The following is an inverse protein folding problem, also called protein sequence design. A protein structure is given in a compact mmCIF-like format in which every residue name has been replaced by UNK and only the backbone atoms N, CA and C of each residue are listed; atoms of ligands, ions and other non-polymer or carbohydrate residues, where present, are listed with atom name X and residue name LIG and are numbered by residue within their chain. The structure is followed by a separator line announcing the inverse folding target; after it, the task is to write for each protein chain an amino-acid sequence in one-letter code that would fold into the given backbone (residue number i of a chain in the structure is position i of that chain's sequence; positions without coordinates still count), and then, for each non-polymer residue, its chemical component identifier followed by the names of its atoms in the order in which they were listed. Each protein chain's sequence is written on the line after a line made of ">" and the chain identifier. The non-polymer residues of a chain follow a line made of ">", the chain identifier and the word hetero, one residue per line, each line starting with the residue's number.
data_IF_948624608651
#
_entry.id   IF_948624608651
#
_cell.length_a   1.000
_cell.length_b   1.000
_cell.length_c   1.000
_cell.angle_alpha   90.00
_cell.angle_beta   90.00
_cell.angle_gamma   90.00
#
_symmetry.space_group_name_H-M   'P 1'
#
loop_
_entity.id
_entity.type
_entity.pdbx_description
1 polymer ?
#
# COMPACT_ATOMS: atom_id res chain seq x y z
N UNK A 1 9.76 -3.79 1.09
CA UNK A 1 11.08 -4.66 1.36
C UNK A 1 12.18 -3.93 0.21
N UNK A 2 13.16 -3.99 0.78
CA UNK A 2 14.33 -3.40 -0.12
C UNK A 2 15.52 -3.93 -0.70
N UNK A 3 16.05 -4.10 -1.57
CA UNK A 3 17.66 -4.86 -1.65
C UNK A 3 19.20 -4.29 -1.23
N UNK A 4 18.66 -2.75 -0.49
CA UNK A 4 19.74 -1.59 0.22
C UNK A 4 19.82 -1.89 1.43
N UNK A 5 19.54 -2.90 2.35
CA UNK A 5 19.12 -3.32 3.96
C UNK A 5 18.04 -2.38 4.89
N UNK A 6 17.35 -1.06 3.81
CA UNK A 6 16.51 0.16 4.54
C UNK A 6 15.04 -0.96 4.69
N UNK A 7 15.02 -2.17 4.16
CA UNK A 7 13.42 -2.51 4.28
C UNK A 7 13.64 -3.26 5.14
N UNK A 8 12.03 -2.84 6.16
CA UNK A 8 12.11 -3.94 7.09
C UNK A 8 11.90 -6.00 6.78
N UNK A 9 11.28 -5.96 5.35
CA UNK A 9 10.98 -7.66 4.68
C UNK A 9 10.07 -7.86 5.60
N UNK A 10 10.53 -9.13 6.04
CA UNK A 10 9.89 -10.39 6.82
C UNK A 10 9.56 -9.84 8.48
N UNK A 11 10.24 -8.99 8.97
CA UNK A 11 10.68 -8.29 10.05
C UNK A 11 9.04 -7.53 10.18
N UNK A 12 8.09 -7.29 9.22
CA UNK A 12 6.92 -7.01 9.35
C UNK A 12 5.72 -7.73 10.55
N UNK A 13 6.00 -9.04 10.56
CA UNK A 13 5.55 -9.93 11.33
C UNK A 13 5.69 -9.99 12.90
N UNK A 14 6.98 -9.29 13.32
CA UNK A 14 7.07 -9.36 14.66
C UNK A 14 6.82 -7.67 14.57
N UNK A 15 7.10 -6.58 13.77
CA UNK A 15 6.81 -5.33 14.34
C UNK A 15 5.10 -5.09 14.45
N UNK A 16 4.37 -6.14 13.80
CA UNK A 16 3.09 -6.46 13.53
C UNK A 16 2.43 -6.58 15.25
N UNK A 17 3.49 -7.57 16.10
CA UNK A 17 2.95 -7.94 17.35
C UNK A 17 3.48 -7.25 18.23
N UNK A 18 4.60 -6.26 17.75
CA UNK A 18 4.88 -5.14 18.72
C UNK A 18 3.71 -3.44 18.64
N UNK A 19 2.79 -4.02 17.53
CA UNK A 19 1.87 -2.42 17.60
C UNK A 19 2.41 -1.79 16.38
N UNK A 20 3.06 -2.32 15.39
CA UNK A 20 3.34 -1.54 14.08
C UNK A 20 1.98 -1.50 12.80
N UNK A 21 1.42 -0.10 12.93
CA UNK A 21 -0.25 0.46 12.66
C UNK A 21 -0.24 0.49 10.93
N UNK A 22 0.97 0.37 10.24
CA UNK A 22 0.98 0.38 8.58
C UNK A 22 2.40 0.25 8.35
N UNK A 23 2.41 -0.41 6.77
CA UNK A 23 3.21 -0.60 5.73
C UNK A 23 3.02 0.34 4.49
N UNK A 24 4.52 1.00 4.52
CA UNK A 24 4.83 1.40 3.51
C UNK A 24 5.11 0.50 2.00
N UNK A 25 3.75 0.04 1.48
CA UNK A 25 3.74 -0.73 0.76
C UNK A 25 4.38 -0.44 -1.07
N UNK A 26 4.51 0.91 -0.69
CA UNK A 26 4.58 1.59 -2.26
C UNK A 26 5.75 2.66 -2.37
N UNK A 27 7.05 2.56 -2.48
CA UNK A 27 7.54 3.43 -2.13
C UNK A 27 8.40 3.62 -3.42
N UNK A 28 8.30 5.09 -4.13
CA UNK A 28 9.06 5.65 -5.37
C UNK A 28 10.15 4.81 -5.83
N UNK A 29 11.44 4.83 -4.45
CA UNK A 29 12.69 4.34 -4.52
C UNK A 29 12.83 3.08 -4.41
N UNK A 30 12.04 2.57 -4.40
CA UNK A 30 11.74 1.22 -4.56
C UNK A 30 11.32 0.20 -5.88
N UNK A 31 11.81 -0.87 -6.14
CA UNK A 31 11.54 -1.87 -7.19
C UNK A 31 10.25 -2.36 -7.08
N UNK A 32 9.54 -2.28 -8.30
CA UNK A 32 8.09 -2.87 -8.26
C UNK A 32 7.90 -4.30 -7.75
N UNK A 33 8.45 -5.09 -7.99
CA UNK A 33 8.40 -6.02 -7.02
C UNK A 33 8.57 -6.57 -5.50
N UNK A 34 9.61 -5.63 -5.35
CA UNK A 34 9.47 -5.12 -4.33
C UNK A 34 8.80 -4.56 -3.20
N UNK A 35 7.22 -3.85 -4.17
CA UNK A 35 6.58 -2.88 -3.69
C UNK A 35 5.57 -4.37 -3.50
N UNK A 36 5.36 -5.12 -4.30
CA UNK A 36 4.40 -5.74 -4.35
C UNK A 36 4.54 -6.85 -3.52
N UNK A 37 5.91 -7.70 -3.07
CA UNK A 37 5.88 -7.85 -1.68
C UNK A 37 5.50 -7.71 -0.53
N UNK A 38 5.66 -6.59 -0.25
CA UNK A 38 5.72 -5.08 1.35
C UNK A 38 3.66 -5.14 0.99
N UNK A 39 3.51 -5.33 -0.37
CA UNK A 39 1.99 -5.11 -0.11
C UNK A 39 1.07 -6.42 0.10
N UNK A 40 1.66 -7.33 -0.68
CA UNK A 40 1.38 -8.95 -0.47
C UNK A 40 1.55 -9.70 1.22
N UNK A 41 2.70 -8.78 2.03
CA UNK A 41 2.58 -9.46 3.20
C UNK A 41 1.82 -8.47 3.98
N UNK A 42 1.71 -7.25 3.75
CA UNK A 42 0.84 -6.04 4.47
C UNK A 42 -0.55 -6.65 4.59
N UNK A 43 -0.89 -6.99 3.36
CA UNK A 43 -2.60 -7.36 3.12
C UNK A 43 -2.53 -8.54 4.36
N UNK A 44 -1.80 -9.65 3.91
CA UNK A 44 -2.30 -10.85 4.70
C UNK A 44 -1.67 -11.03 5.96
N UNK A 45 -1.85 -9.73 6.31
CA UNK A 45 -1.15 -8.84 8.07
C UNK A 45 -2.01 -8.19 8.32
N UNK A 46 -3.50 -7.47 7.77
CA UNK A 46 -4.26 -6.78 7.38
C UNK A 46 -3.66 -5.50 8.12
N UNK A 47 -2.56 -5.11 7.63
CA UNK A 47 -2.15 -3.83 7.79
C UNK A 47 -2.68 -3.00 6.94
N UNK A 48 -2.91 -1.59 7.42
CA UNK A 48 -3.13 -0.39 6.18
C UNK A 48 -1.55 -0.24 5.31
N UNK A 49 -2.17 -0.52 3.95
CA UNK A 49 -1.17 -0.32 2.80
C UNK A 49 -1.04 1.15 2.50
N UNK A 50 -0.01 2.04 2.48
CA UNK A 50 0.39 3.38 1.88
C UNK A 50 1.49 3.39 1.13
N UNK A 51 1.40 4.74 0.39
CA UNK A 51 2.31 4.73 -0.65
C UNK A 51 3.13 6.02 -0.70
N UNK A 52 4.15 6.71 -0.84
CA UNK A 52 5.20 7.92 -1.14
C UNK A 52 6.26 7.76 -2.12
N UNK A 53 6.31 8.55 -2.78
CA UNK A 53 7.52 9.20 -3.50
C UNK A 53 8.73 8.89 -3.29
N UNK A 54 8.68 8.79 -1.68
CA UNK A 54 10.20 9.16 -0.93
C UNK A 54 11.28 9.67 -1.74
N UNK A 55 10.60 10.70 -2.65
CA UNK A 55 11.62 11.57 -4.19
C UNK A 55 12.97 12.13 -3.51
N UNK A 56 14.23 11.48 -4.35
CA UNK A 56 15.15 12.70 -4.41
C UNK A 56 15.58 13.12 -5.66
N UNK A 57 15.02 12.89 -6.46
CA UNK A 57 14.97 13.58 -7.59
C UNK A 57 13.48 13.59 -8.43
N UNK A 58 13.24 14.62 -9.79
CA UNK A 58 11.99 15.40 -9.76
C UNK A 58 11.39 13.99 -10.50
N UNK A 59 11.99 13.18 -11.48
CA UNK A 59 11.01 12.24 -11.64
C UNK A 59 10.36 11.32 -10.76
N UNK A 60 10.61 11.00 -9.76
CA UNK A 60 10.00 10.24 -8.33
C UNK A 60 9.21 11.20 -7.83
N UNK A 61 8.71 12.40 -7.79
CA UNK A 61 8.03 13.08 -7.09
C UNK A 61 6.46 12.76 -7.20
N UNK A 62 5.85 12.71 -6.71
CA UNK A 62 4.31 11.72 -6.67
C UNK A 62 4.23 10.62 -7.43
N UNK A 63 5.41 9.69 -7.74
CA UNK A 63 4.96 8.74 -8.21
C UNK A 63 3.90 7.63 -7.60
N UNK A 64 4.25 7.47 -6.02
CA UNK A 64 3.09 7.36 -5.57
C UNK A 64 2.99 7.88 -4.42
N UNK A 65 1.44 7.65 -3.97
CA UNK A 65 0.88 9.09 -2.88
C UNK A 65 0.32 7.73 -2.23
N UNK A 66 -1.04 8.46 -0.88
CA UNK A 66 -1.60 7.73 0.03
C UNK A 66 -3.02 8.82 -0.57
N UNK A 67 -4.33 8.04 -0.78
CA UNK A 67 -5.29 8.39 -0.66
C UNK A 67 -6.12 8.14 0.25
N UNK A 68 -6.91 9.33 1.05
CA UNK A 68 -7.54 9.24 1.99
C UNK A 68 -8.85 9.51 1.83
N UNK A 69 -10.05 8.32 1.62
CA UNK A 69 -11.23 8.72 0.88
C UNK A 69 -12.13 9.62 1.35
N UNK A 70 -11.94 9.72 2.99
CA UNK A 70 -12.46 11.04 3.53
C UNK A 70 -12.14 12.48 3.61
N UNK A 71 -10.57 12.46 3.42
CA UNK A 71 -10.03 13.58 3.45
C UNK A 71 -9.49 13.60 5.03
N UNK A 72 -8.28 14.56 5.12
CA UNK A 72 -7.99 14.58 6.23
C UNK A 72 -7.83 15.92 6.49
N UNK A 73 -8.18 16.76 7.59
CA UNK A 73 -7.62 18.02 7.98
C UNK A 73 -7.26 18.20 8.82
N UNK A 74 -6.90 17.76 9.98
CA UNK A 74 -5.50 17.18 10.99
C UNK A 74 -5.00 16.08 11.48
N UNK A 75 -4.04 16.19 11.93
CA UNK A 75 -3.26 14.46 12.42
C UNK A 75 -4.31 13.63 12.58
N UNK A 76 -5.29 14.04 13.65
CA UNK A 76 -6.10 13.20 14.60
C UNK A 76 -7.06 12.42 13.43
N UNK A 77 -7.37 12.90 11.83
CA UNK A 77 -8.20 12.74 11.01
C UNK A 77 -7.03 11.62 10.39
N UNK A 78 -5.72 12.29 10.01
CA UNK A 78 -4.36 11.09 9.43
C UNK A 78 -4.72 10.08 10.30
N UNK A 79 -4.01 10.08 11.40
CA UNK A 79 -4.01 8.66 12.62
C UNK A 79 -5.15 7.89 12.73
N UNK A 80 -5.95 8.65 12.60
CA UNK A 80 -7.47 7.56 12.18
C UNK A 80 -7.78 6.77 11.07
N UNK A 81 -7.76 7.26 10.62
CA UNK A 81 -7.53 6.80 9.12
C UNK A 81 -6.65 6.04 8.47
N UNK A 82 -5.31 5.70 9.20
CA UNK A 82 -4.51 5.03 8.84
C UNK A 82 -4.90 3.53 10.18
N UNK A 83 -5.30 4.10 11.48
CA UNK A 83 -5.66 2.97 12.53
C UNK A 83 -6.88 1.75 12.05
N UNK A 84 -7.64 2.79 11.15
CA UNK A 84 -9.19 2.30 10.69
C UNK A 84 -8.75 1.73 9.11
N UNK A 85 -7.58 1.09 8.97
CA UNK A 85 -7.61 0.67 7.23
C UNK A 85 -8.38 1.52 6.75
N UNK A 86 -8.49 2.58 6.52
CA UNK A 86 -9.41 3.48 5.72
C UNK A 86 -8.50 3.96 4.86
N UNK A 87 -7.23 3.96 4.02
CA UNK A 87 -6.54 4.29 3.49
C UNK A 87 -6.38 3.46 2.22
N UNK A 88 -5.64 3.79 0.73
CA UNK A 88 -5.29 3.15 -0.42
C UNK A 88 -3.98 3.42 -1.11
N UNK A 89 -3.15 2.77 -0.97
CA UNK A 89 -1.77 3.63 -2.14
C UNK A 89 -2.25 3.94 -3.73
N UNK A 90 -1.57 4.69 -4.21
CA UNK A 90 -2.22 5.38 -5.73
C UNK A 90 -0.94 5.53 -6.40
N UNK A 91 -1.03 5.19 -7.57
CA UNK A 91 0.22 5.32 -8.43
C UNK A 91 -0.07 6.28 -9.46
N UNK A 92 1.03 7.64 -9.39
CA UNK A 92 0.58 8.38 -10.69
C UNK A 92 0.55 7.80 -12.22
N UNK A 93 -0.13 7.57 -13.19
CA UNK A 93 0.11 7.17 -14.26
C UNK A 93 -1.05 8.27 -15.25
N UNK A 94 -0.52 8.88 -16.28
CA UNK A 94 -1.39 9.62 -17.04
C UNK A 94 -2.21 10.60 -16.67
N UNK A 95 -1.73 11.09 -15.96
CA UNK A 95 -2.29 12.69 -15.56
C UNK A 95 -2.94 12.63 -14.14
N UNK A 96 -3.68 11.37 -13.82
CA UNK A 96 -4.03 10.79 -12.62
C UNK A 96 -3.25 9.88 -11.62
N UNK A 97 -4.14 9.73 -10.54
CA UNK A 97 -3.67 8.89 -9.49
C UNK A 97 -4.44 7.58 -9.93
N UNK A 98 -4.02 6.05 -10.13
CA UNK A 98 -4.70 5.07 -10.31
C UNK A 98 -4.56 4.13 -8.31
N UNK A 99 -5.68 3.82 -7.93
CA UNK A 99 -5.73 3.34 -6.34
C UNK A 99 -5.28 1.85 -6.75
N UNK A 100 -4.01 1.39 -6.08
CA UNK A 100 -3.52 0.31 -6.20
C UNK A 100 -4.55 -0.56 -5.17
N UNK A 101 -5.34 -1.29 -5.69
CA UNK A 101 -6.43 -2.20 -4.76
C UNK A 101 -6.20 -3.84 -5.78
N UNK A 102 -5.40 -4.45 -5.66
CA UNK A 102 -5.01 -5.95 -6.12
C UNK A 102 -5.55 -6.78 -5.58
N UNK A 103 -6.01 -6.70 -3.83
CA UNK A 103 -6.44 -7.77 -3.17
C UNK A 103 -7.64 -7.91 -3.61
N UNK A 104 -8.98 -6.89 -3.69
CA UNK A 104 -9.85 -6.98 -4.28
C UNK A 104 -10.32 -6.53 -5.32
N UNK A 105 -9.55 -6.29 -6.31
CA UNK A 105 -9.50 -6.73 -7.67
C UNK A 105 -9.72 -8.14 -8.09
N UNK A 106 -8.87 -9.19 -6.61
CA UNK A 106 -8.52 -10.21 -7.56
C UNK A 106 -10.05 -11.42 -6.88
N UNK A 107 -10.25 -10.51 -5.76
CA UNK A 107 -11.48 -11.46 -4.98
C UNK A 107 -12.60 -11.27 -5.80
N UNK A 108 -12.84 -10.19 -6.32
CA UNK A 108 -13.94 -9.82 -6.94
C UNK A 108 -14.14 -10.47 -8.36
N UNK A 109 -12.70 -10.86 -8.74
CA UNK A 109 -13.08 -11.56 -10.06
C UNK A 109 -13.17 -12.78 -10.27
N UNK A 110 -12.31 -13.42 -8.67
CA UNK A 110 -12.32 -14.74 -8.39
C UNK A 110 -14.11 -15.15 -8.09
N UNK A 111 -14.65 -14.29 -7.69
CA UNK A 111 -16.73 -14.64 -7.15
C UNK A 111 -17.21 -14.62 -8.72
N UNK A 112 -16.91 -13.60 -9.69
CA UNK A 112 -17.61 -13.58 -10.96
C UNK A 112 -16.98 -15.12 -11.63
N UNK A 113 -15.81 -15.48 -11.16
CA UNK A 113 -15.97 -16.94 -12.22
C UNK A 113 -16.07 -18.07 -11.42
N UNK A 114 -17.21 -18.13 -10.29
CA UNK A 114 -17.66 -19.53 -9.59
C UNK A 114 -18.61 -19.79 -9.90
N UNK A 115 -18.87 -19.31 -11.19
CA UNK A 115 -20.46 -19.37 -12.24
C UNK A 115 -19.58 -20.16 -13.04
N UNK A 116 -19.42 -21.40 -13.37
CA UNK A 116 -20.00 -22.46 -14.32
C UNK A 116 -18.44 -23.45 -14.35
N UNK A 117 -19.16 -24.08 -12.67
CA UNK A 117 -18.69 -25.32 -13.00
C UNK A 117 -20.28 -26.35 -13.37
N UNK A 118 -20.26 -26.44 -14.38
CA UNK A 118 -21.37 -27.60 -14.94
C UNK A 118 -21.02 -28.62 -15.18
#
# INVERSE_FOLDING_TARGET
>A
YRNNNRGMGDYIRQAKMLGLSGVEAFNGSTEPHQNLLAYSLATELNLPCIGSSDAHVIEKVGKYATVFPNGIRDEKDLIQAIKENNVCPAMYDNGQYKYIDIYNKVINNLDKKIYKIV
#
